data_IF_299924431114
#
_entry.id   IF_299924431114
#
_cell.length_a   1.000
_cell.length_b   1.000
_cell.length_c   1.000
_cell.angle_alpha   90.00
_cell.angle_beta   90.00
_cell.angle_gamma   90.00
#
_symmetry.space_group_name_H-M   'P 1'
#
loop_
_entity.id
_entity.type
_entity.pdbx_description
1 polymer ?
#
# COMPACT_ATOMS: atom_id res chain seq x y z
N UNK A 1 -6.41 -19.25 6.53
CA UNK A 1 -6.42 -18.33 5.46
C UNK A 1 -5.84 -18.74 4.14
N UNK A 2 -4.50 -18.79 4.45
CA UNK A 2 -3.67 -19.17 3.22
C UNK A 2 -4.31 -20.50 2.23
N UNK A 3 -4.82 -21.51 3.47
CA UNK A 3 -5.55 -22.59 2.89
C UNK A 3 -7.12 -22.63 2.53
N UNK A 4 -7.64 -21.40 2.09
CA UNK A 4 -8.82 -21.87 2.21
C UNK A 4 -9.29 -20.99 0.48
N UNK A 5 -8.12 -21.15 -0.25
CA UNK A 5 -8.53 -20.28 -1.24
C UNK A 5 -8.89 -18.87 -1.49
N UNK A 6 -8.68 -18.18 -0.48
CA UNK A 6 -8.71 -16.84 -0.55
C UNK A 6 -7.37 -16.05 -1.60
N UNK A 7 -6.20 -16.09 -1.19
CA UNK A 7 -5.28 -16.11 -1.82
C UNK A 7 -5.25 -16.39 -2.83
N UNK A 8 -5.98 -17.68 -3.76
CA UNK A 8 -6.00 -17.78 -5.12
C UNK A 8 -7.01 -16.77 -5.84
N UNK A 9 -8.28 -16.92 -5.00
CA UNK A 9 -9.27 -16.02 -5.76
C UNK A 9 -9.13 -14.23 -5.55
N UNK A 10 -8.31 -13.88 -4.76
CA UNK A 10 -7.77 -12.28 -4.74
C UNK A 10 -6.42 -12.54 -6.46
N UNK A 11 -5.61 -13.58 -5.99
CA UNK A 11 -4.89 -13.33 -7.20
C UNK A 11 -5.61 -13.68 -8.56
N UNK A 12 -7.04 -14.24 -9.13
CA UNK A 12 -7.92 -14.23 -9.88
C UNK A 12 -8.22 -13.17 -9.95
N UNK A 13 -9.02 -12.13 -9.01
CA UNK A 13 -9.39 -10.75 -9.40
C UNK A 13 -8.55 -9.60 -9.57
N UNK A 14 -6.98 -9.69 -8.73
CA UNK A 14 -5.87 -8.76 -9.48
C UNK A 14 -5.73 -9.60 -10.63
N UNK A 15 -5.34 -10.44 -11.51
CA UNK A 15 -5.28 -10.84 -12.83
C UNK A 15 -6.69 -10.67 -13.55
N UNK A 16 -7.61 -10.29 -13.45
CA UNK A 16 -9.22 -9.99 -14.01
C UNK A 16 -8.86 -7.97 -14.49
N UNK A 17 -8.25 -7.28 -13.62
CA UNK A 17 -7.74 -6.21 -13.57
C UNK A 17 -7.29 -6.00 -15.00
N UNK A 18 -7.50 -4.84 -15.81
CA UNK A 18 -6.22 -4.18 -16.79
C UNK A 18 -5.65 -3.04 -16.23
N UNK A 19 -4.18 -3.56 -16.79
CA UNK A 19 -3.17 -2.43 -16.24
C UNK A 19 -3.00 -1.32 -15.56
N UNK A 20 -3.78 -0.77 -15.99
CA UNK A 20 -4.85 0.75 -15.53
C UNK A 20 -5.22 0.73 -14.24
N UNK A 21 -5.97 -0.68 -14.27
CA UNK A 21 -6.36 -0.58 -12.92
C UNK A 21 -5.96 -0.93 -11.56
N UNK A 22 -4.82 -1.89 -12.09
CA UNK A 22 -4.38 -2.84 -11.33
C UNK A 22 -3.37 -1.89 -10.42
N UNK A 23 -2.42 -0.64 -11.01
CA UNK A 23 -1.61 -0.02 -10.25
C UNK A 23 -2.42 0.55 -9.18
N UNK A 24 -3.48 1.36 -9.07
CA UNK A 24 -3.81 2.19 -8.06
C UNK A 24 -4.50 0.95 -6.88
N UNK A 25 -5.48 -0.68 -7.55
CA UNK A 25 -5.73 -1.32 -6.70
C UNK A 25 -4.70 -1.69 -5.82
N UNK A 26 -3.51 -2.10 -6.24
CA UNK A 26 -2.41 -2.65 -5.04
C UNK A 26 -1.47 -0.99 -4.66
N UNK A 27 -1.56 -0.06 -5.07
CA UNK A 27 -1.42 0.84 -4.27
C UNK A 27 -2.43 0.97 -3.01
N UNK A 28 -3.62 1.19 -2.83
CA UNK A 28 -4.84 1.31 -2.20
C UNK A 28 -4.00 0.26 -1.12
N UNK A 29 -4.16 -1.41 -1.73
CA UNK A 29 -4.30 -2.27 -0.69
C UNK A 29 -2.74 -2.56 -0.27
N UNK A 30 -2.27 -2.40 -0.66
CA UNK A 30 -0.43 -2.13 0.42
C UNK A 30 -0.56 -0.82 0.91
N UNK A 31 -0.82 0.10 0.82
CA UNK A 31 -1.12 1.48 2.27
C UNK A 31 -1.63 1.10 2.83
N UNK A 32 -3.21 0.69 2.74
CA UNK A 32 -3.59 -0.21 3.86
C UNK A 32 -3.45 -1.15 4.93
N UNK A 33 -2.44 -1.96 4.21
CA UNK A 33 -1.77 -3.27 4.87
C UNK A 33 -0.37 -2.79 5.78
N UNK A 34 -0.19 -1.58 5.35
CA UNK A 34 0.99 -1.22 5.66
C UNK A 34 0.25 -0.16 7.20
N UNK A 35 -0.75 0.37 6.76
CA UNK A 35 -1.54 1.25 7.99
C UNK A 35 -1.73 0.62 9.33
N UNK A 36 -2.73 -0.51 8.55
CA UNK A 36 -3.12 -1.53 9.57
C UNK A 36 -2.09 -2.40 10.57
N UNK A 37 -1.14 -2.55 9.73
CA UNK A 37 -0.17 -3.43 10.87
C UNK A 37 1.10 -2.54 11.17
N UNK A 38 0.84 -1.21 10.85
CA UNK A 38 1.81 -0.23 11.50
C UNK A 38 3.25 -0.67 11.51
N UNK A 39 3.66 -1.63 10.15
CA UNK A 39 4.83 -1.88 10.06
C UNK A 39 5.09 -2.13 8.12
N UNK A 40 6.14 -1.87 7.38
CA UNK A 40 6.43 -2.07 6.52
C UNK A 40 6.68 -3.34 5.79
N UNK A 41 7.06 -4.15 6.66
CA UNK A 41 7.70 -5.57 6.48
C UNK A 41 5.97 -6.24 6.84
N UNK A 42 5.04 -6.21 7.69
CA UNK A 42 3.63 -6.85 8.20
C UNK A 42 2.91 -6.45 6.59
N UNK A 43 3.51 -5.11 6.39
CA UNK A 43 2.51 -4.75 5.23
C UNK A 43 2.71 -5.80 3.89
N UNK A 44 4.12 -5.75 3.32
CA UNK A 44 4.25 -6.51 2.65
C UNK A 44 4.06 -7.82 2.37
N UNK A 45 4.27 -8.59 3.46
CA UNK A 45 3.86 -9.70 3.92
C UNK A 45 2.87 -9.91 3.55
N UNK A 46 1.70 -9.17 3.77
CA UNK A 46 0.13 -9.24 3.43
C UNK A 46 -0.11 -8.99 2.02
N UNK A 47 0.61 -8.85 0.89
CA UNK A 47 0.47 -7.98 -0.27
C UNK A 47 1.33 -9.05 -1.21
N UNK A 48 2.33 -9.46 -0.96
CA UNK A 48 3.67 -9.69 -1.95
C UNK A 48 3.09 -10.65 -2.44
N UNK A 49 2.48 -11.54 -1.77
CA UNK A 49 2.06 -13.19 -2.36
C UNK A 49 1.19 -13.10 -3.51
N UNK A 50 0.67 -11.97 -3.34
CA UNK A 50 -0.37 -11.67 -4.63
C UNK A 50 0.03 -11.26 -5.51
N UNK A 51 1.21 -10.28 -5.75
CA UNK A 51 1.98 -9.69 -6.32
C UNK A 51 2.83 -10.36 -7.04
N UNK A 52 3.38 -11.49 -6.61
CA UNK A 52 4.52 -12.93 -6.95
C UNK A 52 3.97 -13.85 -8.05
N UNK A 53 2.35 -13.51 -7.60
CA UNK A 53 1.66 -14.54 -8.60
C UNK A 53 0.89 -13.68 -9.97
N UNK A 54 1.16 -12.62 -10.16
CA UNK A 54 0.80 -12.00 -11.19
C UNK A 54 1.90 -12.13 -12.32
N UNK A 55 3.05 -12.52 -12.75
CA UNK A 55 4.09 -13.03 -13.53
C UNK A 55 5.18 -11.97 -13.62
N UNK A 56 5.78 -12.26 -14.42
CA UNK A 56 7.47 -11.78 -14.61
C UNK A 56 7.32 -10.59 -15.02
N UNK A 57 6.57 -9.86 -15.69
CA UNK A 57 6.53 -8.62 -16.61
C UNK A 57 6.56 -7.23 -16.01
N UNK A 58 5.94 -7.44 -14.90
CA UNK A 58 5.87 -5.85 -14.17
C UNK A 58 6.36 -6.26 -12.66
N UNK A 59 6.45 -7.57 -12.22
CA UNK A 59 6.77 -8.26 -10.76
C UNK A 59 7.73 -6.73 -10.08
N UNK A 60 9.06 -6.64 -10.77
CA UNK A 60 9.71 -5.63 -9.83
C UNK A 60 9.00 -4.26 -9.47
N UNK A 61 8.24 -3.53 -10.97
CA UNK A 61 7.66 -2.32 -10.70
C UNK A 61 6.50 -2.80 -9.73
N UNK A 62 5.66 -3.68 -9.53
CA UNK A 62 4.52 -3.66 -8.73
C UNK A 62 5.32 -4.00 -7.29
N UNK A 63 6.45 -4.53 -6.87
CA UNK A 63 6.76 -4.80 -5.69
C UNK A 63 7.64 -3.78 -5.20
N UNK A 64 7.83 -2.47 -6.35
CA UNK A 64 8.65 -1.33 -5.49
C UNK A 64 7.15 -0.39 -5.10
N UNK A 65 6.13 -0.48 -5.85
CA UNK A 65 5.08 0.50 -5.36
C UNK A 65 4.27 -0.51 -4.27
N UNK A 66 4.38 -1.74 -3.88
CA UNK A 66 3.61 -2.11 -2.58
C UNK A 66 4.70 -1.78 -1.55
N UNK A 67 6.06 -1.77 -1.74
CA UNK A 67 7.16 -1.30 -0.68
C UNK A 67 7.01 -0.20 -0.41
N UNK A 68 6.44 0.89 -1.46
CA UNK A 68 6.24 2.49 -1.26
C UNK A 68 5.12 2.43 -0.43
N UNK A 69 3.94 2.02 -0.76
CA UNK A 69 2.59 1.94 -0.20
C UNK A 69 3.07 1.68 1.36
N UNK A 70 3.28 0.68 1.30
CA UNK A 70 3.29 0.16 2.72
C UNK A 70 3.61 0.66 3.79
N UNK A 71 4.97 0.60 3.26
CA UNK A 71 6.12 1.95 3.80
C UNK A 71 5.43 3.30 4.58
N UNK A 72 5.10 4.12 3.83
CA UNK A 72 4.15 5.11 3.78
C UNK A 72 2.89 4.86 4.82
N UNK A 73 2.09 4.27 4.35
CA UNK A 73 0.93 3.75 5.02
C UNK A 73 1.02 3.34 7.36
N UNK A 74 2.36 2.61 6.67
CA UNK A 74 2.80 2.20 8.06
C UNK A 74 3.06 3.63 9.11
N UNK A 75 4.00 4.31 8.97
CA UNK A 75 4.26 5.82 8.87
C UNK A 75 2.98 6.62 9.72
N UNK A 76 2.37 6.23 8.94
CA UNK A 76 1.08 7.08 9.35
C UNK A 76 -0.02 6.07 10.42
N UNK A 77 0.58 5.39 10.79
CA UNK A 77 -0.79 4.22 11.46
C UNK A 77 -1.20 5.06 13.01
N UNK A 78 -2.23 4.55 13.41
CA UNK A 78 -2.31 4.71 14.70
C UNK A 78 -1.59 4.15 15.76
N UNK A 79 -0.70 3.39 15.39
CA UNK A 79 0.13 2.48 16.67
C UNK A 79 1.05 3.66 16.88
N UNK A 80 2.11 4.24 15.48
CA UNK A 80 3.37 5.26 15.34
C UNK A 80 2.61 6.66 15.81
N UNK A 81 1.24 6.60 15.92
CA UNK A 81 0.94 8.11 16.10
C UNK A 81 1.04 8.26 17.64
N UNK A 82 0.29 6.93 18.08
CA UNK A 82 0.03 6.69 19.56
C UNK A 82 1.17 7.03 20.55
N UNK A 83 2.42 6.90 19.81
CA UNK A 83 3.81 6.45 20.09
C UNK A 83 4.11 7.75 20.39
N UNK A 84 3.82 8.31 19.48
CA UNK A 84 4.59 9.81 19.39
C UNK A 84 4.21 10.61 20.42
N UNK A 85 2.64 10.87 20.14
CA UNK A 85 1.66 11.77 21.10
C UNK A 85 1.69 11.51 22.82
N UNK A 86 2.36 10.19 22.67
CA UNK A 86 2.45 9.63 23.88
C UNK A 86 3.77 9.81 24.29
N UNK A 87 4.75 10.13 23.37
CA UNK A 87 6.04 10.49 23.90
C UNK A 87 6.46 12.37 24.26
N UNK A 88 5.54 12.54 23.24
CA UNK A 88 5.48 14.20 23.01
C UNK A 88 4.68 15.02 24.51
N UNK A 89 3.91 14.13 25.07
CA UNK A 89 3.00 14.42 26.25
C UNK A 89 1.69 15.60 25.47
N UNK A 90 1.34 14.90 24.42
CA UNK A 90 0.74 15.83 23.62
C UNK A 90 -0.67 16.03 24.06
N UNK A 91 -1.05 17.20 23.96
CA UNK A 91 -2.86 17.17 24.31
C UNK A 91 -3.56 16.86 23.47
N UNK A 92 -5.17 16.65 23.63
CA UNK A 92 -5.65 15.97 22.67
C UNK A 92 -6.06 16.85 21.30
N UNK A 93 -6.03 17.98 21.35
CA UNK A 93 -6.21 18.86 20.24
C UNK A 93 -4.84 18.59 18.98
N UNK A 94 -3.88 18.36 19.70
CA UNK A 94 -2.48 18.02 19.05
C UNK A 94 -2.45 16.58 18.76
N UNK A 95 -3.16 15.78 18.92
CA UNK A 95 -3.48 14.29 18.96
C UNK A 95 -4.05 14.45 17.85
N UNK A 96 -5.21 14.38 17.62
CA UNK A 96 -6.86 14.97 16.71
C UNK A 96 -5.95 15.53 15.36
N UNK A 97 -5.10 16.90 15.27
CA UNK A 97 -4.49 17.55 14.34
C UNK A 97 -3.66 16.77 14.15
N UNK A 98 -2.70 15.83 14.40
CA UNK A 98 -1.59 15.26 14.31
C UNK A 98 -2.50 13.79 13.53
N UNK A 99 -3.54 13.38 14.14
CA UNK A 99 -4.17 12.01 13.46
C UNK A 99 -4.62 12.36 11.96
N UNK A 100 -5.19 13.19 11.78
CA UNK A 100 -5.62 13.83 10.42
C UNK A 100 -4.71 13.93 9.48
N UNK A 101 -3.69 15.03 9.83
CA UNK A 101 -2.40 15.09 9.25
C UNK A 101 -1.69 13.96 8.85
N UNK A 102 -1.43 12.91 9.30
CA UNK A 102 -0.64 11.74 8.97
C UNK A 102 -1.88 10.87 7.88
N UNK A 103 -3.08 11.08 8.03
CA UNK A 103 -3.94 10.27 7.52
C UNK A 103 -4.45 11.29 6.12
N UNK A 104 -4.27 11.94 6.23
CA UNK A 104 -4.19 12.82 4.70
C UNK A 104 -2.82 13.00 3.91
N UNK A 105 -1.78 12.72 4.46
CA UNK A 105 -0.52 12.23 3.98
C UNK A 105 -0.44 11.18 3.62
N UNK A 106 -0.77 9.72 4.37
CA UNK A 106 -0.92 8.36 3.75
C UNK A 106 -1.66 8.68 2.92
N UNK A 107 -2.88 9.11 2.51
CA UNK A 107 -3.89 8.80 1.25
C UNK A 107 -3.19 10.23 0.22
N UNK A 108 -2.31 10.86 0.38
CA UNK A 108 -1.63 11.61 -0.80
C UNK A 108 -0.50 11.39 -0.82
N UNK A 109 0.22 10.37 -0.21
CA UNK A 109 0.93 9.26 -0.58
C UNK A 109 0.74 7.96 -1.62
N UNK A 110 -0.55 7.58 -1.32
CA UNK A 110 -1.04 6.71 -1.75
C UNK A 110 -1.52 6.85 -3.66
N UNK A 111 -2.10 8.20 -3.16
CA UNK A 111 -2.44 8.45 -4.90
C UNK A 111 -1.29 9.07 -5.35
N UNK A 112 -0.33 9.78 -4.81
CA UNK A 112 1.07 9.55 -5.82
C UNK A 112 1.77 8.43 -6.16
N UNK A 113 1.66 7.42 -5.56
CA UNK A 113 2.38 5.72 -5.99
C UNK A 113 1.31 5.17 -7.05
N UNK A 114 -0.05 5.32 -6.34
CA UNK A 114 -1.04 4.74 -7.70
C UNK A 114 -0.99 5.68 -9.27
N UNK A 115 -1.12 7.16 -8.96
CA UNK A 115 -0.41 7.80 -10.09
C UNK A 115 1.32 7.53 -10.81
N UNK A 116 1.75 7.34 -10.35
CA UNK A 116 3.64 7.13 -10.50
C UNK A 116 3.33 5.97 -11.49
N UNK A 117 2.53 4.54 -10.63
CA UNK A 117 2.41 3.05 -10.76
C UNK A 117 1.63 2.91 -11.73
N UNK A 118 0.30 4.28 -12.68
CA UNK A 118 -0.52 4.15 -13.55
C UNK A 118 0.38 4.67 -14.96
N UNK A 119 1.38 5.63 -14.65
CA UNK A 119 2.31 5.97 -15.76
C UNK A 119 3.48 4.82 -16.06
N UNK A 120 3.78 4.76 -15.26
CA UNK A 120 4.55 3.55 -15.32
C UNK A 120 4.93 2.37 -15.83
N UNK A 121 3.11 1.73 -15.94
CA UNK A 121 2.69 1.19 -16.89
C UNK A 121 2.19 1.02 -18.19
N UNK A 122 1.52 2.14 -17.94
CA UNK A 122 1.39 2.70 -19.47
C UNK A 122 2.65 3.08 -20.10
N UNK A 123 3.46 3.68 -19.81
CA UNK A 123 4.89 3.51 -20.33
C UNK A 123 5.46 2.41 -20.97
N UNK A 124 5.39 1.33 -19.53
CA UNK A 124 6.15 0.16 -19.99
C UNK A 124 5.40 -1.42 -20.99
N UNK A 125 4.01 -0.51 -20.67
CA UNK A 125 2.86 -1.71 -22.00
C UNK A 125 2.93 -1.53 -22.69
N UNK A 126 3.82 0.18 -23.32
CA UNK A 126 3.47 0.56 -24.68
C UNK A 126 5.08 0.32 -25.58
N UNK A 127 6.10 -0.60 -24.67
CA UNK A 127 7.15 -0.60 -25.09
C UNK A 127 6.69 -2.74 -25.77
N UNK A 128 5.92 -3.45 -25.55
CA UNK A 128 5.82 -4.57 -26.06
C UNK A 128 4.02 -4.64 -26.94
#
# INVERSE_FOLDING_TARGET
MVNAGFLVEAQRALQSLSGISLAPTVALLSGIAGYVTGSNVGGNTLVMPSIAALGNDYGPCLAAMVNSAAGHGALGSLSILSLITGLAAANRDEEHRLIRFAFGLVALNIAIVAATGMVLLYVLGRHY
#
